data_IF_983657970932
#
_entry.id   IF_983657970932
#
_cell.length_a   1.000
_cell.length_b   1.000
_cell.length_c   1.000
_cell.angle_alpha   90.00
_cell.angle_beta   90.00
_cell.angle_gamma   90.00
#
_symmetry.space_group_name_H-M   'P 1'
#
loop_
_entity.id
_entity.type
_entity.pdbx_description
1 polymer ?
#
# COMPACT_ATOMS: atom_id res chain seq x y z
N UNK A 1 -19.79 8.58 -0.72
CA UNK A 1 -18.73 8.40 -0.33
C UNK A 1 -17.70 8.49 -1.46
N UNK A 2 -16.75 9.26 -1.55
CA UNK A 2 -15.69 9.11 -2.48
C UNK A 2 -15.22 8.23 -1.90
N UNK A 3 -14.31 7.08 -2.51
CA UNK A 3 -13.00 6.51 -1.61
C UNK A 3 -12.16 6.87 -2.46
N UNK A 4 -10.91 7.15 -1.96
CA UNK A 4 -9.63 7.79 -2.04
C UNK A 4 -8.89 7.10 -3.69
N UNK A 5 -8.89 7.63 -4.32
CA UNK A 5 -8.42 7.11 -6.12
C UNK A 5 -6.89 7.49 -5.39
N UNK A 6 -5.99 6.02 -5.54
CA UNK A 6 -4.59 5.77 -5.25
C UNK A 6 -4.05 6.15 -6.92
N UNK A 7 -3.04 7.57 -7.12
CA UNK A 7 -2.47 7.67 -8.45
C UNK A 7 -1.16 6.97 -8.35
N UNK A 8 -0.34 6.17 -7.55
CA UNK A 8 1.18 5.85 -7.80
C UNK A 8 1.26 4.60 -6.77
N UNK A 9 1.27 3.58 -7.28
CA UNK A 9 1.50 1.93 -6.19
C UNK A 9 3.10 2.02 -6.44
N UNK A 10 4.25 1.52 -5.59
CA UNK A 10 5.32 1.60 -5.63
C UNK A 10 6.37 -0.02 -5.03
N UNK A 11 6.31 -1.01 -5.76
CA UNK A 11 6.91 -1.65 -5.09
C UNK A 11 8.28 -1.44 -4.72
N UNK A 12 8.74 -1.43 -3.65
CA UNK A 12 10.50 -1.27 -3.10
C UNK A 12 10.73 -2.72 -2.35
N UNK A 13 10.77 -3.81 -3.83
CA UNK A 13 12.06 -4.79 -2.84
C UNK A 13 12.59 -5.01 -1.81
N UNK A 14 13.96 -4.49 -2.18
CA UNK A 14 14.92 -4.49 -1.69
C UNK A 14 15.01 -3.94 0.02
N UNK A 15 13.92 -3.00 0.52
CA UNK A 15 13.69 -2.76 1.36
C UNK A 15 12.24 -3.66 2.04
N UNK A 16 11.55 -4.05 0.95
CA UNK A 16 10.56 -5.11 1.18
C UNK A 16 9.05 -4.44 1.41
N UNK A 17 8.41 -3.01 0.99
CA UNK A 17 7.83 -1.68 1.50
C UNK A 17 6.99 -1.83 0.26
N UNK A 18 5.95 -1.38 0.73
CA UNK A 18 4.61 -0.94 -0.70
C UNK A 18 4.41 0.12 -0.60
N UNK A 19 4.49 1.18 -1.43
CA UNK A 19 4.04 2.29 -1.35
C UNK A 19 3.12 2.40 -2.36
N UNK A 20 2.12 3.58 -1.55
CA UNK A 20 0.87 3.95 -2.26
C UNK A 20 0.87 5.49 -2.25
N UNK A 21 0.16 6.12 -3.14
CA UNK A 21 -0.03 7.88 -2.96
C UNK A 21 -1.51 7.95 -3.66
N UNK A 22 -1.99 8.99 -3.16
CA UNK A 22 -3.12 9.55 -3.39
C UNK A 22 -2.95 10.88 -3.75
N UNK A 23 -4.65 11.08 -4.34
CA UNK A 23 -4.69 12.03 -5.32
C UNK A 23 -4.68 13.48 -4.11
N UNK A 24 -5.21 13.30 -2.98
CA UNK A 24 -5.05 13.88 -1.71
C UNK A 24 -3.77 14.46 -1.28
N UNK A 25 -2.43 13.65 -2.03
CA UNK A 25 -0.93 14.05 -1.25
C UNK A 25 -0.84 13.19 -0.57
N UNK A 26 -1.89 12.30 0.27
CA UNK A 26 -1.39 11.39 1.46
C UNK A 26 -0.35 10.45 0.04
N UNK A 27 0.60 9.89 1.43
CA UNK A 27 1.43 8.19 1.20
C UNK A 27 1.09 7.93 2.08
N UNK A 28 1.57 6.76 1.90
CA UNK A 28 1.78 5.04 2.96
C UNK A 28 3.02 4.47 2.56
N UNK A 29 3.26 3.71 3.32
CA UNK A 29 4.46 3.20 3.05
C UNK A 29 4.01 1.72 4.35
N UNK A 30 3.82 0.58 2.99
CA UNK A 30 3.15 -0.85 4.11
C UNK A 30 4.23 -1.99 3.79
N UNK A 31 4.79 -1.97 4.89
CA UNK A 31 5.20 -3.34 5.18
C UNK A 31 5.11 -4.77 4.44
N UNK A 32 5.84 -5.35 3.90
CA UNK A 32 5.25 -6.62 3.49
C UNK A 32 4.42 -7.66 4.67
N UNK A 33 5.28 -7.65 5.60
CA UNK A 33 4.58 -8.06 6.95
C UNK A 33 3.47 -7.99 7.26
N UNK A 34 2.50 -7.03 7.31
CA UNK A 34 2.09 -5.58 7.54
C UNK A 34 0.32 -6.23 6.19
N UNK A 35 1.22 -6.52 4.73
CA UNK A 35 0.56 -6.90 4.24
C UNK A 35 -0.08 -8.20 3.84
N UNK A 36 0.98 -9.45 4.42
CA UNK A 36 0.71 -10.44 4.70
C UNK A 36 -0.34 -10.83 5.89
N UNK A 37 -0.08 -10.44 6.81
CA UNK A 37 -1.29 -10.67 8.52
C UNK A 37 -2.64 -9.98 7.67
N UNK A 38 -2.81 -9.15 6.59
CA UNK A 38 -3.84 -8.39 6.83
C UNK A 38 -4.74 -8.62 5.30
N UNK A 39 -3.85 -9.97 4.92
CA UNK A 39 -4.38 -10.12 2.97
C UNK A 39 -5.33 -11.11 3.56
N UNK A 40 -6.38 -10.82 2.88
CA UNK A 40 -7.63 -12.17 3.17
C UNK A 40 -7.39 -12.98 2.36
N UNK A 41 -6.41 -13.38 1.58
CA UNK A 41 -6.18 -14.83 0.83
C UNK A 41 -4.85 -15.29 1.69
N UNK A 42 -4.57 -14.53 3.10
CA UNK A 42 -4.03 -15.58 4.23
C UNK A 42 -4.83 -16.80 4.88
N UNK A 43 -6.05 -16.94 4.39
CA UNK A 43 -6.73 -18.10 4.84
C UNK A 43 -6.41 -19.18 4.31
#
# INVERSE_FOLDING_TARGET
MSDPIATEIRLRRASRMLEVSFADGSRFELPFEYLRVHSPSAE
#
